data_IF_841849184036
#
_entry.id   IF_841849184036
#
_cell.length_a   1.000
_cell.length_b   1.000
_cell.length_c   1.000
_cell.angle_alpha   90.00
_cell.angle_beta   90.00
_cell.angle_gamma   90.00
#
_symmetry.space_group_name_H-M   'P 1'
#
loop_
_entity.id
_entity.type
_entity.pdbx_description
1 polymer ?
#
# COMPACT_ATOMS: atom_id res chain seq x y z
N UNK A 1 34.98 27.56 -13.04
CA UNK A 1 34.55 26.53 -12.73
C UNK A 1 35.53 24.96 -12.85
N UNK A 2 35.35 24.34 -11.25
CA UNK A 2 36.79 23.08 -11.47
C UNK A 2 36.50 22.19 -12.60
N UNK A 3 37.38 22.64 -13.25
CA UNK A 3 37.94 20.99 -14.04
C UNK A 3 37.98 19.79 -13.84
N UNK A 4 38.09 19.41 -12.52
CA UNK A 4 37.60 18.06 -12.11
C UNK A 4 36.81 17.55 -11.60
N UNK A 5 35.87 18.95 -11.68
CA UNK A 5 33.80 18.59 -11.60
C UNK A 5 33.41 17.90 -12.63
N UNK A 6 33.43 18.83 -13.65
CA UNK A 6 33.19 18.38 -14.95
C UNK A 6 33.65 17.13 -15.73
N UNK A 7 35.36 16.47 -14.97
CA UNK A 7 35.56 15.26 -15.72
C UNK A 7 34.84 14.33 -14.87
N UNK A 8 34.47 14.21 -13.03
CA UNK A 8 33.91 13.39 -12.55
C UNK A 8 32.28 13.24 -13.03
N UNK A 9 31.57 14.36 -13.15
CA UNK A 9 30.46 13.76 -13.80
C UNK A 9 30.68 13.40 -15.76
N UNK A 10 31.38 13.86 -16.09
CA UNK A 10 31.24 13.15 -17.95
C UNK A 10 31.67 11.47 -17.50
N UNK A 11 32.71 11.26 -16.24
CA UNK A 11 33.17 9.33 -16.27
C UNK A 11 31.51 9.47 -15.11
N UNK A 12 30.87 9.67 -14.49
CA UNK A 12 29.18 9.29 -14.27
C UNK A 12 28.48 9.17 -15.46
N UNK A 13 28.40 9.96 -16.16
CA UNK A 13 27.23 10.00 -17.46
C UNK A 13 27.65 8.96 -18.08
N UNK A 14 29.28 8.63 -18.47
CA UNK A 14 29.66 7.64 -19.45
C UNK A 14 29.17 6.46 -18.87
N UNK A 15 29.20 6.51 -17.21
CA UNK A 15 28.99 4.83 -16.92
C UNK A 15 27.60 4.68 -16.63
N UNK A 16 27.31 5.69 -16.30
CA UNK A 16 24.91 5.67 -16.35
C UNK A 16 25.03 5.05 -17.45
N UNK A 17 25.19 5.58 -18.81
CA UNK A 17 24.83 5.15 -20.38
C UNK A 17 25.16 3.85 -20.49
N UNK A 18 26.36 3.17 -20.37
CA UNK A 18 26.98 1.96 -20.22
C UNK A 18 26.00 1.10 -19.53
N UNK A 19 25.81 1.05 -18.32
CA UNK A 19 24.92 0.43 -17.24
C UNK A 19 23.67 0.16 -17.80
N UNK A 20 22.83 1.59 -18.72
CA UNK A 20 21.24 1.60 -19.14
C UNK A 20 21.44 0.48 -20.52
N UNK A 21 22.56 0.40 -21.27
CA UNK A 21 23.33 -0.02 -22.87
C UNK A 21 22.94 -1.60 -22.08
N UNK A 22 23.59 -1.86 -21.02
CA UNK A 22 23.68 -3.60 -20.69
C UNK A 22 22.70 -3.96 -20.53
N UNK A 23 21.58 -3.56 -19.47
CA UNK A 23 20.54 -3.62 -18.98
C UNK A 23 19.18 -4.04 -20.47
N UNK A 24 19.30 -3.16 -21.31
CA UNK A 24 18.58 -2.68 -22.29
C UNK A 24 18.78 -4.02 -23.19
N UNK A 25 20.31 -4.25 -23.46
CA UNK A 25 20.60 -5.81 -23.84
C UNK A 25 20.48 -6.80 -23.19
N UNK A 26 20.67 -6.94 -22.04
CA UNK A 26 19.52 -7.99 -21.39
C UNK A 26 18.66 -8.26 -21.24
N UNK A 27 17.62 -7.47 -21.78
CA UNK A 27 16.23 -7.26 -21.78
C UNK A 27 16.17 -7.65 -23.13
N UNK A 28 16.48 -7.18 -24.34
CA UNK A 28 16.43 -7.79 -25.81
C UNK A 28 16.55 -9.01 -25.51
N UNK A 29 17.63 -9.81 -25.26
CA UNK A 29 18.60 -11.47 -24.60
C UNK A 29 17.24 -12.07 -24.69
N UNK A 30 16.11 -12.06 -23.48
CA UNK A 30 15.56 -12.59 -22.94
C UNK A 30 14.16 -12.58 -23.40
N UNK A 31 14.18 -11.87 -24.72
CA UNK A 31 12.88 -11.29 -25.23
C UNK A 31 12.45 -11.90 -26.40
N UNK A 32 13.54 -13.03 -26.95
CA UNK A 32 13.75 -13.99 -28.29
C UNK A 32 13.27 -15.51 -27.92
N UNK A 33 11.76 -15.70 -27.46
CA UNK A 33 11.39 -16.75 -27.13
C UNK A 33 10.05 -16.45 -28.03
N UNK A 34 9.71 -17.33 -29.50
CA UNK A 34 8.59 -17.47 -30.19
C UNK A 34 7.36 -17.91 -29.63
N UNK A 35 6.36 -18.12 -30.31
CA UNK A 35 5.42 -18.71 -29.34
C UNK A 35 4.63 -19.86 -30.40
N UNK A 36 5.17 -21.03 -30.45
CA UNK A 36 4.86 -22.35 -31.41
C UNK A 36 4.85 -23.33 -30.07
N UNK A 37 4.00 -23.86 -29.78
CA UNK A 37 3.61 -25.20 -29.35
C UNK A 37 2.74 -25.64 -27.94
N UNK A 38 1.36 -24.91 -27.93
CA UNK A 38 0.50 -25.86 -26.45
C UNK A 38 -0.79 -26.64 -27.49
N UNK A 39 -0.60 -27.72 -28.42
CA UNK A 39 -1.86 -28.36 -28.60
C UNK A 39 -1.32 -29.40 -29.28
N UNK A 40 -1.08 -30.41 -27.93
CA UNK A 40 -0.52 -32.10 -28.05
C UNK A 40 -0.83 -32.80 -27.07
N UNK A 41 -1.57 -34.16 -26.46
CA UNK A 41 -1.15 -34.68 -25.03
C UNK A 41 -2.17 -33.76 -24.08
N UNK A 42 -3.79 -34.35 -23.54
CA UNK A 42 -4.02 -35.64 -23.28
C UNK A 42 -5.17 -35.91 -24.01
N UNK A 43 -5.24 -36.92 -24.94
CA UNK A 43 -6.70 -38.38 -24.81
C UNK A 43 -6.01 -38.88 -23.58
N UNK A 44 -6.07 -39.57 -23.28
CA UNK A 44 -6.95 -40.47 -22.34
C UNK A 44 -6.72 -40.11 -20.82
N UNK A 45 -8.26 -39.92 -20.58
CA UNK A 45 -8.92 -40.10 -19.52
C UNK A 45 -10.69 -40.46 -19.65
N UNK A 46 -10.88 -41.62 -18.89
CA UNK A 46 -12.70 -41.42 -19.45
C UNK A 46 -13.20 -42.08 -20.17
N UNK A 47 -13.01 -43.58 -20.73
CA UNK A 47 -14.35 -44.02 -21.10
C UNK A 47 -14.52 -44.64 -19.95
N UNK A 48 -16.08 -44.31 -19.09
CA UNK A 48 -17.03 -45.35 -18.46
C UNK A 48 -17.93 -44.75 -18.12
N UNK A 49 -19.32 -45.62 -18.25
CA UNK A 49 -20.51 -45.57 -17.39
C UNK A 49 -21.56 -43.81 -17.68
N UNK A 50 -22.34 -44.77 -18.22
CA UNK A 50 -23.89 -44.63 -18.42
C UNK A 50 -24.60 -43.80 -19.33
N UNK A 51 -25.69 -44.14 -20.28
CA UNK A 51 -26.33 -44.48 -20.85
C UNK A 51 -27.56 -44.15 -20.09
N UNK A 52 -28.86 -43.90 -20.96
CA UNK A 52 -30.08 -43.41 -20.76
C UNK A 52 -30.02 -41.89 -20.16
N UNK A 53 -31.33 -41.09 -20.99
CA UNK A 53 -32.20 -41.73 -21.46
C UNK A 53 -32.85 -41.18 -22.82
N UNK A 54 -33.68 -41.92 -23.65
CA UNK A 54 -34.55 -41.61 -25.08
C UNK A 54 -35.28 -40.43 -25.27
N UNK A 55 -35.90 -39.62 -26.18
CA UNK A 55 -36.74 -39.72 -26.21
C UNK A 55 -36.63 -39.40 -28.17
N UNK A 56 -38.00 -39.66 -28.83
CA UNK A 56 -37.68 -39.93 -30.07
C UNK A 56 -38.71 -38.80 -30.89
N UNK A 57 -38.90 -38.94 -32.32
CA UNK A 57 -39.90 -38.35 -33.13
C UNK A 57 -39.40 -36.62 -33.64
N UNK A 58 -39.49 -36.57 -34.97
CA UNK A 58 -39.84 -37.22 -36.14
C UNK A 58 -40.41 -35.80 -37.16
N UNK A 59 -39.79 -36.42 -38.18
CA UNK A 59 -40.66 -35.90 -39.84
C UNK A 59 -40.55 -34.29 -40.00
N UNK A 60 -40.35 -33.74 -41.14
CA UNK A 60 -40.22 -34.45 -42.31
C UNK A 60 -39.27 -33.10 -43.39
N UNK A 61 -38.26 -33.73 -44.27
CA UNK A 61 -37.96 -34.12 -45.44
C UNK A 61 -38.91 -32.91 -46.67
N UNK A 62 -38.16 -31.93 -47.11
CA UNK A 62 -37.79 -31.76 -48.92
C UNK A 62 -36.80 -30.97 -48.90
N UNK A 63 -35.40 -31.11 -49.29
CA UNK A 63 -35.04 -31.57 -50.65
C UNK A 63 -34.99 -30.22 -51.21
N UNK A 64 -33.16 -29.90 -51.51
CA UNK A 64 -32.82 -30.00 -52.97
C UNK A 64 -32.82 -28.74 -53.89
N UNK A 65 -31.70 -27.66 -54.12
CA UNK A 65 -30.22 -28.51 -55.37
C UNK A 65 -29.35 -27.51 -54.85
N UNK A 66 -28.32 -27.13 -54.34
CA UNK A 66 -27.34 -27.03 -55.43
C UNK A 66 -27.22 -26.55 -56.72
N UNK A 67 -26.19 -25.33 -56.78
CA UNK A 67 -25.94 -25.39 -57.98
C UNK A 67 -24.78 -24.59 -57.74
N UNK A 68 -23.13 -25.26 -58.18
CA UNK A 68 -21.96 -24.51 -58.19
C UNK A 68 -21.61 -23.35 -58.47
N UNK A 69 -20.71 -22.68 -58.32
CA UNK A 69 -19.35 -22.40 -59.26
C UNK A 69 -18.21 -21.31 -58.79
N UNK A 70 -17.30 -21.12 -57.96
CA UNK A 70 -15.85 -21.38 -57.93
C UNK A 70 -15.74 -20.26 -58.34
N UNK A 71 -15.31 -18.65 -57.70
CA UNK A 71 -13.94 -17.72 -57.93
C UNK A 71 -13.02 -17.71 -56.53
N UNK A 72 -12.40 -18.56 -56.43
CA UNK A 72 -10.93 -18.18 -55.31
C UNK A 72 -10.11 -16.84 -56.77
N UNK A 73 -10.36 -15.92 -55.82
CA UNK A 73 -8.77 -14.80 -55.94
C UNK A 73 -9.25 -13.09 -55.36
N UNK A 74 -8.05 -12.95 -54.24
CA UNK A 74 -7.70 -11.66 -53.85
C UNK A 74 -7.92 -10.32 -53.95
N UNK A 75 -8.17 -9.40 -52.96
CA UNK A 75 -7.56 -8.05 -53.21
C UNK A 75 -8.35 -7.60 -51.97
N UNK A 76 -7.52 -7.36 -50.80
CA UNK A 76 -7.25 -5.89 -50.03
C UNK A 76 -7.45 -4.52 -51.16
N UNK A 77 -8.50 -4.73 -50.59
CA UNK A 77 -8.99 -3.30 -50.70
C UNK A 77 -8.06 -2.53 -50.02
N UNK A 78 -7.53 -1.49 -51.05
CA UNK A 78 -6.70 -0.31 -50.82
C UNK A 78 -7.80 0.63 -51.09
N UNK A 79 -8.22 1.71 -49.81
CA UNK A 79 -8.99 2.97 -50.04
C UNK A 79 -8.69 3.75 -50.77
N UNK A 80 -9.28 3.62 -52.27
CA UNK A 80 -9.26 5.03 -53.06
C UNK A 80 -10.25 6.00 -52.53
N UNK A 81 -9.10 6.63 -51.51
CA UNK A 81 -9.33 8.15 -51.45
C UNK A 81 -8.94 9.27 -52.67
N UNK A 82 -9.77 10.38 -52.78
CA UNK A 82 -9.89 11.04 -53.93
C UNK A 82 -8.00 11.51 -53.50
N UNK A 83 -6.59 11.80 -54.65
CA UNK A 83 -5.87 12.84 -54.32
C UNK A 83 -5.99 13.69 -53.81
N UNK A 84 -7.44 14.82 -53.63
CA UNK A 84 -7.21 15.92 -53.13
C UNK A 84 -7.92 15.79 -51.68
N UNK A 85 -8.34 14.80 -50.99
CA UNK A 85 -8.49 14.57 -49.57
C UNK A 85 -7.54 14.06 -48.67
N UNK A 86 -6.24 13.32 -49.66
CA UNK A 86 -4.64 12.82 -49.39
C UNK A 86 -4.01 13.85 -49.00
N UNK A 87 -3.85 14.72 -50.06
CA UNK A 87 -3.32 15.90 -49.53
C UNK A 87 -3.70 17.26 -48.73
N UNK A 88 -5.04 17.39 -48.22
CA UNK A 88 -5.66 17.94 -47.39
C UNK A 88 -5.41 17.10 -46.05
N UNK A 89 -5.48 16.05 -45.95
CA UNK A 89 -5.12 14.90 -44.48
C UNK A 89 -3.35 15.19 -43.78
N UNK A 90 -2.49 15.31 -45.28
CA UNK A 90 -1.35 15.56 -44.83
C UNK A 90 -0.85 16.33 -44.34
N UNK A 91 -1.59 17.80 -45.06
CA UNK A 91 -1.34 19.26 -44.56
C UNK A 91 -1.89 19.77 -43.00
N UNK A 92 -3.35 18.95 -42.61
CA UNK A 92 -3.88 19.11 -41.41
C UNK A 92 -3.07 18.43 -40.43
N UNK A 93 -2.40 16.71 -40.27
CA UNK A 93 -1.62 16.36 -39.81
C UNK A 93 -0.25 17.10 -39.48
N UNK A 94 0.51 17.50 -40.57
CA UNK A 94 1.72 19.07 -40.46
C UNK A 94 1.24 19.76 -39.60
N UNK A 95 -0.05 20.38 -39.65
CA UNK A 95 0.02 21.70 -39.32
C UNK A 95 -0.06 21.47 -37.66
N UNK A 96 -0.91 19.94 -37.37
CA UNK A 96 -1.38 19.64 -35.93
C UNK A 96 0.01 19.29 -35.62
N UNK A 97 1.06 18.25 -35.78
CA UNK A 97 2.74 18.51 -35.18
C UNK A 97 3.63 19.46 -35.21
N UNK A 98 3.14 20.50 -35.86
CA UNK A 98 3.90 21.55 -36.27
C UNK A 98 3.23 22.29 -34.71
N UNK A 99 1.94 22.09 -34.76
CA UNK A 99 1.84 23.04 -33.26
C UNK A 99 1.43 22.55 -32.06
N UNK A 100 2.17 20.96 -31.91
CA UNK A 100 2.40 20.18 -31.12
C UNK A 100 3.59 20.27 -30.71
N UNK A 101 4.48 20.25 -31.20
CA UNK A 101 6.10 21.18 -31.01
C UNK A 101 6.32 22.27 -30.69
N UNK A 102 5.32 23.25 -30.59
CA UNK A 102 5.62 24.49 -30.43
C UNK A 102 4.53 25.35 -28.88
N UNK A 103 4.17 23.73 -28.47
CA UNK A 103 3.44 23.55 -27.44
C UNK A 103 1.97 24.77 -27.52
N UNK A 104 1.39 24.76 -28.62
CA UNK A 104 0.01 25.11 -28.91
C UNK A 104 -1.18 24.64 -28.88
N UNK A 105 -1.30 23.57 -27.91
CA UNK A 105 -2.02 22.49 -27.48
C UNK A 105 -3.26 22.36 -28.24
N UNK A 106 -4.17 23.79 -27.69
CA UNK A 106 -5.32 23.98 -28.07
C UNK A 106 -5.84 23.36 -29.56
N UNK A 107 -4.76 23.86 -30.20
CA UNK A 107 -4.93 24.33 -31.82
C UNK A 107 -4.32 23.13 -32.45
N UNK A 108 -3.47 22.24 -31.85
CA UNK A 108 -3.01 20.99 -32.10
C UNK A 108 -3.99 19.92 -32.68
N UNK A 109 -4.45 20.05 -30.96
CA UNK A 109 -5.67 19.36 -30.91
C UNK A 109 -7.13 19.38 -31.32
N UNK A 110 -7.27 20.25 -32.03
CA UNK A 110 -8.75 20.90 -33.05
C UNK A 110 -8.23 20.46 -34.77
N UNK A 111 -6.63 20.28 -35.03
CA UNK A 111 -6.79 19.99 -36.18
C UNK A 111 -6.51 18.73 -36.36
N UNK A 112 -5.89 17.74 -34.89
CA UNK A 112 -5.98 16.26 -34.84
C UNK A 112 -7.29 16.00 -34.73
N UNK A 113 -8.75 16.34 -34.25
CA UNK A 113 -9.82 16.21 -34.37
C UNK A 113 -10.70 16.53 -35.71
N UNK A 114 -10.06 16.86 -36.50
CA UNK A 114 -10.60 17.82 -38.00
C UNK A 114 -10.11 16.43 -38.87
N UNK A 115 -8.37 16.21 -38.58
CA UNK A 115 -7.69 15.17 -39.50
C UNK A 115 -8.74 13.75 -39.07
N UNK A 116 -9.07 13.41 -37.59
CA UNK A 116 -9.91 12.10 -37.20
C UNK A 116 -11.08 12.10 -38.26
N UNK A 117 -11.83 13.02 -38.55
CA UNK A 117 -13.18 13.21 -39.18
C UNK A 117 -12.82 13.23 -41.02
N UNK A 118 -11.68 13.25 -41.51
CA UNK A 118 -11.47 12.90 -42.79
C UNK A 118 -10.62 11.34 -43.18
N UNK A 119 -9.61 11.00 -42.49
CA UNK A 119 -8.67 10.44 -42.14
C UNK A 119 -8.32 10.08 -40.54
N UNK A 120 -9.07 8.78 -40.27
CA UNK A 120 -8.82 8.13 -38.87
C UNK A 120 -7.22 7.55 -38.77
N UNK A 121 -7.15 7.12 -39.83
CA UNK A 121 -5.53 6.05 -39.78
C UNK A 121 -4.86 7.41 -39.45
N UNK A 122 -4.20 8.47 -40.09
CA UNK A 122 -3.38 9.38 -39.84
C UNK A 122 -3.88 9.95 -38.80
N UNK A 123 -4.45 10.48 -38.34
CA UNK A 123 -5.11 11.07 -37.16
C UNK A 123 -4.80 9.84 -35.53
N UNK A 124 -4.81 8.71 -35.94
CA UNK A 124 -4.08 7.46 -35.36
C UNK A 124 -3.05 7.44 -34.92
N UNK A 125 -2.36 7.55 -36.08
CA UNK A 125 -0.73 7.62 -35.86
C UNK A 125 -0.49 8.81 -35.22
N UNK A 126 -0.69 10.12 -35.93
CA UNK A 126 -0.49 11.28 -34.80
C UNK A 126 -0.68 11.22 -33.56
N UNK A 127 -1.61 10.52 -33.36
CA UNK A 127 -1.93 10.73 -31.59
C UNK A 127 -1.07 9.72 -31.29
N UNK A 128 -0.91 8.23 -31.75
CA UNK A 128 0.90 7.74 -30.84
C UNK A 128 2.05 8.10 -31.05
N UNK A 129 2.28 9.25 -32.01
CA UNK A 129 3.15 9.85 -32.22
C UNK A 129 3.31 10.61 -30.99
N UNK A 130 1.94 11.44 -30.30
CA UNK A 130 2.30 12.71 -29.58
C UNK A 130 1.92 11.78 -28.21
N UNK A 131 1.56 10.57 -28.16
CA UNK A 131 1.86 9.51 -26.97
C UNK A 131 3.11 9.26 -26.56
N UNK A 132 3.80 8.85 -27.45
CA UNK A 132 5.00 8.79 -26.78
C UNK A 132 6.36 10.12 -26.25
N UNK A 133 5.75 10.97 -27.40
CA UNK A 133 6.45 12.27 -27.18
C UNK A 133 6.04 12.55 -25.58
N UNK A 134 4.86 12.94 -24.88
CA UNK A 134 4.18 12.49 -23.87
C UNK A 134 4.65 11.59 -22.79
N UNK A 135 5.05 10.57 -23.08
CA UNK A 135 6.07 9.20 -22.60
C UNK A 135 7.37 10.19 -22.31
N UNK A 136 7.65 10.26 -23.29
CA UNK A 136 8.89 10.97 -22.57
C UNK A 136 9.65 11.95 -22.35
N UNK A 137 8.29 12.94 -21.62
CA UNK A 137 8.23 13.73 -20.92
C UNK A 137 8.22 13.38 -19.52
N UNK A 138 7.16 12.62 -19.49
CA UNK A 138 7.03 12.22 -18.29
C UNK A 138 8.32 11.02 -17.56
N UNK A 139 9.00 10.61 -18.37
CA UNK A 139 10.42 10.01 -18.14
C UNK A 139 11.89 11.25 -17.88
N UNK A 140 11.68 11.92 -18.44
CA UNK A 140 12.29 13.32 -18.33
C UNK A 140 12.21 14.56 -17.32
N UNK A 141 10.84 14.74 -16.45
CA UNK A 141 10.14 14.87 -15.23
C UNK A 141 9.84 16.65 -15.73
N UNK A 142 9.61 16.44 -17.29
CA UNK A 142 8.78 17.24 -17.71
C UNK A 142 7.59 17.42 -17.42
N UNK A 143 6.53 17.27 -16.36
CA UNK A 143 5.21 17.69 -15.84
C UNK A 143 4.71 19.06 -15.82
N UNK A 144 5.27 20.08 -15.87
CA UNK A 144 4.44 21.33 -16.50
C UNK A 144 4.44 21.10 -17.83
N UNK A 145 5.07 20.77 -19.13
CA UNK A 145 4.56 20.37 -20.41
C UNK A 145 3.22 19.41 -20.57
N UNK A 146 3.94 18.30 -20.14
CA UNK A 146 2.91 17.02 -20.09
C UNK A 146 1.41 17.78 -19.02
N UNK A 147 1.41 18.50 -18.20
CA UNK A 147 0.20 18.69 -17.76
C UNK A 147 -0.97 19.42 -18.58
N UNK A 148 0.20 20.91 -19.27
CA UNK A 148 -0.66 21.58 -20.00
C UNK A 148 -1.20 21.03 -21.14
N UNK A 149 -1.02 19.70 -21.62
CA UNK A 149 -1.25 19.10 -22.90
C UNK A 149 -2.52 18.27 -22.77
N UNK A 150 -2.07 17.52 -21.35
CA UNK A 150 -3.28 16.77 -20.93
C UNK A 150 -4.35 17.22 -20.84
N UNK A 151 -4.44 18.45 -20.10
CA UNK A 151 -5.35 19.44 -19.74
C UNK A 151 -6.14 19.62 -21.25
N UNK A 152 -5.78 20.06 -21.58
CA UNK A 152 -6.51 20.58 -22.82
C UNK A 152 -6.97 19.29 -23.69
N UNK A 153 -6.07 18.26 -23.98
CA UNK A 153 -6.44 16.55 -24.55
C UNK A 153 -8.03 16.18 -23.86
N UNK A 154 -7.47 16.18 -22.55
CA UNK A 154 -9.21 15.91 -22.07
C UNK A 154 -10.42 17.05 -22.15
N UNK A 155 -10.31 17.87 -21.89
CA UNK A 155 -11.55 18.49 -22.16
C UNK A 155 -11.90 18.49 -23.66
N UNK A 156 -11.19 18.01 -24.83
CA UNK A 156 -11.78 17.41 -25.96
C UNK A 156 -12.17 16.18 -26.25
N UNK A 157 -11.39 15.14 -25.76
CA UNK A 157 -11.11 13.90 -25.90
C UNK A 157 -11.36 13.43 -24.53
N UNK A 158 -12.74 13.35 -23.33
CA UNK A 158 -12.50 12.78 -22.18
C UNK A 158 -11.91 11.61 -21.92
N UNK A 159 -12.66 10.10 -22.67
CA UNK A 159 -12.63 8.86 -22.55
C UNK A 159 -11.46 8.46 -23.46
N UNK A 160 -10.61 8.86 -23.81
CA UNK A 160 -9.48 8.02 -24.26
C UNK A 160 -8.92 7.10 -23.33
N UNK A 161 -8.88 6.44 -23.41
CA UNK A 161 -7.81 5.07 -22.46
C UNK A 161 -6.42 5.29 -22.31
N UNK A 162 -5.53 5.84 -23.42
CA UNK A 162 -4.38 5.45 -23.79
C UNK A 162 -3.76 7.22 -22.53
N UNK A 163 -4.55 7.99 -23.02
CA UNK A 163 -4.33 9.13 -22.28
C UNK A 163 -4.68 9.56 -20.56
N UNK A 164 -6.00 8.45 -20.38
CA UNK A 164 -6.26 8.31 -19.24
C UNK A 164 -4.60 7.37 -18.19
N UNK A 165 -4.24 6.88 -18.93
CA UNK A 165 -3.01 5.55 -18.50
C UNK A 165 -2.13 6.97 -18.52
N UNK A 166 -1.59 7.49 -19.23
CA UNK A 166 -0.62 8.40 -18.50
C UNK A 166 -0.91 9.23 -18.14
N UNK A 167 -2.18 9.89 -17.69
CA UNK A 167 -2.09 10.80 -16.40
C UNK A 167 -2.36 10.19 -15.18
N UNK A 168 -2.67 8.86 -15.12
CA UNK A 168 -2.37 8.07 -13.66
C UNK A 168 -0.92 7.89 -13.85
N UNK A 169 0.32 7.57 -15.01
CA UNK A 169 1.26 7.79 -14.54
C UNK A 169 2.03 8.73 -14.18
N UNK A 170 1.38 10.33 -14.81
CA UNK A 170 1.92 11.54 -14.05
C UNK A 170 1.32 11.55 -12.89
N UNK A 171 0.04 11.46 -12.06
CA UNK A 171 -0.38 11.48 -10.88
C UNK A 171 0.20 10.98 -9.69
N UNK A 172 0.92 9.22 -10.28
CA UNK A 172 1.89 8.92 -9.31
C UNK A 172 2.98 9.64 -9.45
N UNK A 173 3.56 10.17 -10.40
CA UNK A 173 5.13 10.67 -10.32
C UNK A 173 5.03 11.96 -9.00
N UNK A 174 3.82 12.74 -8.88
CA UNK A 174 3.57 13.94 -8.53
C UNK A 174 3.08 13.55 -7.47
N UNK A 175 2.76 12.03 -6.82
CA UNK A 175 2.34 12.06 -5.50
C UNK A 175 0.90 12.40 -5.20
N UNK A 176 0.08 12.25 -6.42
CA UNK A 176 -1.48 12.51 -6.39
C UNK A 176 -2.13 11.08 -6.34
N UNK A 177 -2.12 10.02 -5.25
CA UNK A 177 -2.62 8.78 -5.35
C UNK A 177 -4.09 9.01 -5.46
N UNK A 178 -4.75 9.43 -4.63
CA UNK A 178 -6.20 10.07 -4.56
C UNK A 178 -6.77 10.44 -6.30
N UNK A 179 -5.95 11.03 -6.65
CA UNK A 179 -6.64 11.31 -8.03
C UNK A 179 -6.35 10.36 -9.07
N UNK A 180 -5.20 9.32 -8.94
CA UNK A 180 -4.71 8.31 -9.77
C UNK A 180 -5.47 7.00 -9.86
N UNK A 181 -6.15 6.88 -8.31
CA UNK A 181 -7.08 6.17 -7.99
C UNK A 181 -8.67 6.10 -8.47
N UNK A 182 -9.01 7.47 -8.28
CA UNK A 182 -10.31 8.02 -9.19
C UNK A 182 -10.14 7.64 -10.64
N UNK A 183 -8.66 7.93 -11.31
CA UNK A 183 -8.76 7.76 -13.06
C UNK A 183 -8.82 6.51 -13.05
N UNK A 184 -8.26 5.54 -12.20
CA UNK A 184 -8.73 3.90 -12.21
C UNK A 184 -9.78 3.62 -12.89
N UNK A 185 -10.66 4.34 -11.57
CA UNK A 185 -11.81 3.66 -11.53
C UNK A 185 -12.94 4.51 -12.30
N UNK A 186 -12.56 5.12 -13.21
CA UNK A 186 -13.29 6.11 -14.39
C UNK A 186 -12.95 5.38 -15.66
N UNK A 187 -11.66 5.04 -15.82
CA UNK A 187 -11.08 4.01 -16.55
C UNK A 187 -11.52 2.50 -16.50
N UNK A 188 -11.82 2.11 -15.61
CA UNK A 188 -12.34 0.52 -15.30
C UNK A 188 -14.07 0.78 -15.64
N UNK A 189 -14.63 1.30 -15.46
CA UNK A 189 -15.98 1.73 -15.16
C UNK A 189 -16.61 2.36 -16.92
N UNK A 190 -15.50 2.26 -17.74
CA UNK A 190 -15.40 2.86 -19.21
C UNK A 190 -15.01 1.87 -19.96
N UNK A 191 -13.83 0.17 -19.42
CA UNK A 191 -13.70 -0.16 -20.23
C UNK A 191 -14.26 -1.08 -21.24
N UNK A 192 -15.49 -1.85 -21.16
CA UNK A 192 -16.11 -2.76 -21.65
C UNK A 192 -14.94 -4.11 -21.96
N UNK A 193 -14.25 -4.29 -21.23
CA UNK A 193 -13.01 -5.12 -21.68
C UNK A 193 -12.60 -6.35 -20.31
N UNK A 194 -12.98 -7.25 -19.89
CA UNK A 194 -12.59 -7.45 -18.70
C UNK A 194 -11.39 -7.83 -18.52
N UNK A 195 -10.60 -8.28 -19.64
CA UNK A 195 -9.14 -8.49 -19.27
C UNK A 195 -8.35 -6.63 -18.89
N UNK A 196 -8.85 -5.98 -19.23
CA UNK A 196 -8.35 -4.47 -18.93
C UNK A 196 -8.62 -4.27 -17.72
N UNK A 197 -9.82 -4.49 -17.00
CA UNK A 197 -10.50 -3.88 -16.16
C UNK A 197 -10.10 -4.85 -14.96
N UNK A 198 -9.67 -5.84 -15.27
CA UNK A 198 -9.31 -7.14 -14.05
C UNK A 198 -7.34 -6.06 -14.09
N UNK A 199 -6.72 -6.08 -14.82
CA UNK A 199 -5.37 -4.73 -15.00
C UNK A 199 -5.59 -4.36 -14.38
N UNK A 200 -6.07 -3.16 -15.01
CA UNK A 200 -6.25 -1.93 -14.07
C UNK A 200 -6.82 -1.97 -12.51
N UNK A 201 -8.03 -2.72 -12.07
CA UNK A 201 -8.32 -2.83 -10.76
C UNK A 201 -7.03 -3.40 -10.32
N UNK A 202 -5.93 -4.59 -10.29
CA UNK A 202 -5.29 -4.76 -10.04
C UNK A 202 -3.86 -3.95 -9.41
N UNK A 203 -3.57 -3.08 -10.52
CA UNK A 203 -2.66 -2.03 -10.25
C UNK A 203 -3.39 -0.55 -9.40
N UNK A 204 -4.80 -0.48 -9.45
CA UNK A 204 -5.43 0.60 -8.82
C UNK A 204 -5.27 0.00 -6.81
N UNK A 205 -5.22 -0.92 -6.89
CA UNK A 205 -5.64 -2.07 -5.42
C UNK A 205 -3.66 -2.02 -5.50
N UNK A 206 -2.56 -2.34 -5.91
CA UNK A 206 -1.40 -1.96 -5.72
C UNK A 206 -0.70 -0.56 -5.63
N UNK A 207 -1.40 0.26 -5.64
CA UNK A 207 -1.63 1.58 -5.50
C UNK A 207 -1.93 1.71 -4.28
N UNK A 208 -3.15 1.59 -3.88
CA UNK A 208 -3.51 1.64 -2.61
C UNK A 208 -2.89 1.10 -1.62
N UNK A 209 -2.29 -0.46 -1.49
CA UNK A 209 -1.11 -1.29 -0.68
C UNK A 209 0.11 -0.34 -0.36
N UNK A 210 0.18 -0.11 -1.29
CA UNK A 210 1.72 0.98 -1.28
C UNK A 210 1.21 2.33 -0.58
N UNK A 211 0.33 3.31 -0.92
CA UNK A 211 -0.26 4.11 -0.19
C UNK A 211 -0.55 4.44 1.17
N UNK A 212 -1.77 3.48 1.24
CA UNK A 212 -2.06 3.33 2.88
C UNK A 212 -1.20 2.51 3.78
N UNK A 213 0.13 1.64 3.60
CA UNK A 213 1.48 1.56 4.02
C UNK A 213 2.34 2.88 4.31
N UNK A 214 2.20 3.72 3.39
CA UNK A 214 2.88 4.95 3.81
C UNK A 214 2.27 6.10 5.51
N UNK A 215 0.83 5.39 4.83
CA UNK A 215 -0.05 6.73 6.30
C UNK A 215 0.14 6.06 7.05
N UNK A 216 -0.17 4.65 7.23
CA UNK A 216 0.06 3.76 8.31
C UNK A 216 1.43 4.11 8.88
N UNK A 217 2.63 3.82 8.23
CA UNK A 217 3.35 4.22 9.10
C UNK A 217 3.70 5.21 9.75
N UNK A 218 3.32 6.30 8.93
CA UNK A 218 3.46 7.82 9.57
C UNK A 218 2.30 7.76 10.62
N UNK A 219 1.50 7.12 10.82
CA UNK A 219 0.63 7.34 12.15
C UNK A 219 -0.82 8.47 11.73
N UNK A 220 -0.55 8.64 10.06
CA UNK A 220 -1.16 9.47 9.41
C UNK A 220 -2.72 8.98 9.45
N UNK A 221 -3.65 8.93 10.57
CA UNK A 221 -4.85 8.00 10.38
C UNK A 221 -5.95 8.64 9.61
N UNK A 222 -6.12 9.85 9.81
CA UNK A 222 -7.43 10.40 9.16
C UNK A 222 -6.93 10.91 7.85
N UNK A 223 -6.09 10.85 7.35
CA UNK A 223 -5.69 11.14 6.17
C UNK A 223 -5.71 9.47 5.42
N UNK A 224 -4.99 8.48 6.42
CA UNK A 224 -5.90 7.16 5.89
C UNK A 224 -7.44 6.96 5.31
N UNK A 225 -8.28 7.29 6.53
CA UNK A 225 -9.49 7.74 6.11
C UNK A 225 -9.79 8.21 5.32
N UNK A 226 -9.66 9.58 5.48
CA UNK A 226 -9.82 10.60 3.93
C UNK A 226 -9.41 9.95 2.48
N UNK A 227 -8.18 9.15 2.25
CA UNK A 227 -8.13 8.66 1.19
C UNK A 227 -8.66 7.11 0.96
N UNK A 228 -9.37 6.41 1.65
CA UNK A 228 -9.96 5.24 1.77
C UNK A 228 -11.30 5.07 1.65
N UNK A 229 -12.24 6.54 2.22
CA UNK A 229 -13.46 6.64 1.91
C UNK A 229 -13.89 6.53 0.93
N UNK A 230 -13.35 7.33 0.28
CA UNK A 230 -13.92 7.29 -1.34
C UNK A 230 -14.36 6.56 -2.14
N UNK A 231 -13.22 5.69 -1.86
CA UNK A 231 -12.86 4.32 -2.68
C UNK A 231 -14.20 3.29 -2.91
N UNK A 232 -14.79 3.20 -1.47
CA UNK A 232 -16.18 2.28 -0.98
C UNK A 232 -17.08 2.57 -1.85
N UNK A 233 -17.01 3.56 -2.84
CA UNK A 233 -18.04 3.85 -3.59
C UNK A 233 -17.96 3.28 -5.14
N UNK A 234 -16.78 2.68 -5.38
CA UNK A 234 -16.28 1.79 -6.74
C UNK A 234 -16.83 0.65 -6.11
N UNK A 235 -15.86 0.08 -4.87
CA UNK A 235 -15.81 -1.60 -4.52
C UNK A 235 -16.16 -1.24 -2.76
N UNK A 236 -16.88 -1.23 -2.25
CA UNK A 236 -17.62 -1.48 -1.11
C UNK A 236 -17.16 -2.96 -0.02
N UNK A 237 -16.87 -3.64 -1.14
CA UNK A 237 -17.24 -5.14 -0.52
C UNK A 237 -15.34 -5.71 -0.60
N UNK A 238 -14.37 -4.84 -0.81
CA UNK A 238 -12.82 -5.17 -0.83
C UNK A 238 -12.51 -5.13 0.23
N UNK A 239 -11.76 -6.16 0.82
CA UNK A 239 -11.40 -6.25 2.04
C UNK A 239 -10.44 -5.28 2.59
N UNK A 240 -8.89 -5.42 2.01
CA UNK A 240 -8.32 -3.91 2.12
C UNK A 240 -8.91 -2.99 2.42
N UNK A 241 -9.72 -2.47 1.84
CA UNK A 241 -10.05 -0.89 2.29
C UNK A 241 -11.19 -1.10 3.50
N UNK A 242 -11.46 -1.81 4.11
CA UNK A 242 -12.67 -2.07 5.31
C UNK A 242 -11.89 -2.47 6.45
N UNK A 243 -10.60 -3.00 6.10
CA UNK A 243 -9.69 -3.35 7.23
C UNK A 243 -8.63 -2.27 7.16
N UNK A 244 -8.45 -1.06 6.45
CA UNK A 244 -7.24 -0.22 6.29
C UNK A 244 -8.48 1.08 7.28
N UNK A 245 -9.43 0.98 6.73
CA UNK A 245 -10.44 1.95 7.87
C UNK A 245 -11.05 1.72 9.12
N UNK A 246 -10.95 0.37 9.44
CA UNK A 246 -11.10 -0.32 10.69
C UNK A 246 -10.24 -0.17 11.23
N UNK A 247 -8.62 0.01 10.89
CA UNK A 247 -7.36 -0.07 12.05
C UNK A 247 -7.27 1.47 12.19
N UNK A 248 -7.97 2.49 10.98
CA UNK A 248 -7.40 3.73 11.13
C UNK A 248 -8.36 4.52 12.62
N UNK A 249 -9.76 4.19 12.57
CA UNK A 249 -10.43 4.13 13.18
C UNK A 249 -10.52 3.74 15.11
N UNK A 250 -9.81 2.72 15.05
CA UNK A 250 -9.02 2.21 16.08
C UNK A 250 -8.30 3.17 16.79
N UNK A 251 -7.26 3.42 15.61
CA UNK A 251 -5.90 3.95 16.57
C UNK A 251 -6.85 5.91 16.49
N UNK A 252 -7.86 6.32 16.02
CA UNK A 252 -8.85 7.71 16.64
C UNK A 252 -9.85 7.43 17.50
N UNK A 253 -9.55 6.44 18.04
CA UNK A 253 -10.30 6.09 19.71
C UNK A 253 -12.16 5.72 19.03
N UNK A 254 -12.53 5.53 17.70
CA UNK A 254 -13.58 5.21 17.10
C UNK A 254 -14.11 4.23 17.26
N UNK A 255 -13.64 3.07 18.39
CA UNK A 255 -13.78 1.40 18.39
C UNK A 255 -15.76 1.28 17.59
N UNK A 256 -16.52 2.19 18.06
CA UNK A 256 -18.06 1.29 17.36
C UNK A 256 -17.68 1.59 15.64
N UNK A 257 -16.72 2.87 15.03
CA UNK A 257 -17.02 2.77 13.93
C UNK A 257 -16.23 1.66 12.92
N UNK A 258 -14.68 1.38 14.20
CA UNK A 258 -13.58 0.15 13.22
C UNK A 258 -14.63 -0.92 13.67
N UNK A 259 -15.58 -1.47 14.43
CA UNK A 259 -16.33 -2.65 14.27
C UNK A 259 -17.22 -2.86 13.05
N UNK A 260 -17.67 -1.74 13.02
CA UNK A 260 -18.65 -1.65 11.47
C UNK A 260 -17.85 -1.87 10.58
N UNK A 261 -16.52 -1.43 10.07
CA UNK A 261 -16.09 -2.07 8.92
C UNK A 261 -15.31 -3.30 9.25
N UNK A 262 -15.13 -4.17 10.47
CA UNK A 262 -14.83 -5.75 10.82
C UNK A 262 -16.02 -6.38 10.05
N UNK A 263 -17.10 -5.76 10.55
CA UNK A 263 -18.77 -6.79 10.46
C UNK A 263 -18.51 -6.91 8.88
N UNK A 264 -18.57 -6.16 8.31
CA UNK A 264 -18.26 -5.78 6.71
C UNK A 264 -17.22 -6.80 6.16
N UNK A 265 -16.23 -7.63 6.28
CA UNK A 265 -15.61 -8.35 6.09
C UNK A 265 -15.15 -9.85 6.86
N UNK A 266 -16.14 -10.56 8.20
CA UNK A 266 -16.15 -11.18 8.81
C UNK A 266 -15.97 -12.46 8.13
N UNK A 267 -16.66 -12.67 7.20
CA UNK A 267 -16.22 -13.74 6.69
C UNK A 267 -15.16 -13.99 5.41
N UNK A 268 -14.20 -13.04 5.20
CA UNK A 268 -13.36 -12.99 4.48
C UNK A 268 -11.71 -13.71 4.82
N UNK A 269 -12.04 -15.25 4.50
CA UNK A 269 -11.38 -16.44 5.30
C UNK A 269 -9.81 -15.82 4.57
N UNK A 270 -9.74 -15.52 3.68
CA UNK A 270 -7.97 -14.99 3.08
C UNK A 270 -7.24 -13.66 3.82
N UNK A 271 -8.58 -13.12 4.82
CA UNK A 271 -7.90 -12.21 6.09
C UNK A 271 -8.01 -12.19 7.27
N UNK A 272 -8.46 -13.64 7.59
CA UNK A 272 -8.73 -14.34 9.26
C UNK A 272 -7.66 -13.55 9.90
N UNK A 273 -6.49 -13.84 9.87
CA UNK A 273 -5.62 -13.82 10.77
C UNK A 273 -5.54 -12.03 10.70
N UNK A 274 -5.40 -11.03 9.88
CA UNK A 274 -5.36 -9.62 10.13
C UNK A 274 -7.01 -8.95 10.74
N UNK A 275 -7.89 -10.05 10.30
CA UNK A 275 -9.14 -9.48 11.21
C UNK A 275 -8.97 -9.63 12.58
N UNK A 276 -8.38 -11.17 12.98
CA UNK A 276 -8.16 -11.35 14.66
C UNK A 276 -7.60 -10.55 15.40
N UNK A 277 -6.25 -10.22 14.55
CA UNK A 277 -5.05 -8.97 14.71
C UNK A 277 -6.04 -7.59 14.89
N UNK A 278 -6.77 -7.18 14.65
CA UNK A 278 -7.45 -6.18 14.66
C UNK A 278 -8.89 -6.28 15.55
N UNK A 279 -9.35 -7.10 16.25
CA UNK A 279 -10.25 -7.87 16.78
C UNK A 279 -9.26 -7.47 18.30
N UNK A 280 -8.09 -8.32 18.56
CA UNK A 280 -7.11 -8.24 19.81
C UNK A 280 -6.63 -6.80 19.63
N UNK A 281 -6.63 -5.52 18.89
CA UNK A 281 -6.28 -3.90 18.79
C UNK A 281 -7.59 -3.71 19.64
N UNK A 282 -8.49 -4.06 19.43
CA UNK A 282 -10.07 -3.34 19.89
C UNK A 282 -10.05 -3.97 20.95
N UNK A 283 -9.34 -4.96 21.96
CA UNK A 283 -9.54 -5.50 23.18
C UNK A 283 -8.40 -4.76 23.94
N UNK A 284 -7.23 -4.73 23.29
CA UNK A 284 -6.33 -3.94 23.97
C UNK A 284 -6.73 -1.89 24.16
N UNK A 285 -7.13 -1.41 23.31
CA UNK A 285 -7.97 -0.26 23.47
C UNK A 285 -8.78 -0.12 24.87
N UNK A 286 -9.76 -1.03 24.40
CA UNK A 286 -10.78 -1.57 25.41
C UNK A 286 -10.31 -1.33 26.78
N UNK A 287 -9.23 -2.18 27.17
CA UNK A 287 -8.90 -2.42 28.25
C UNK A 287 -8.09 -1.51 28.48
N UNK A 288 -7.53 -0.55 27.86
CA UNK A 288 -6.25 0.82 28.01
C UNK A 288 -7.69 2.01 28.36
N UNK A 289 -8.73 1.92 28.09
CA UNK A 289 -10.34 2.90 28.78
C UNK A 289 -10.01 2.54 30.23
N UNK A 290 -9.97 1.11 30.61
CA UNK A 290 -10.48 0.48 31.93
C UNK A 290 -9.61 1.13 33.33
N UNK A 291 -8.35 0.89 32.14
CA UNK A 291 -6.78 1.62 33.28
C UNK A 291 -6.35 0.57 34.57
N UNK A 292 -5.58 0.49 34.83
CA UNK A 292 -4.67 -0.40 35.74
C UNK A 292 -4.78 0.56 37.05
N UNK A 293 -5.61 0.06 37.96
CA UNK A 293 -5.43 0.53 39.57
C UNK A 293 -4.33 0.99 40.10
N UNK A 294 -3.91 2.24 40.54
CA UNK A 294 -3.17 2.51 41.62
C UNK A 294 -3.42 2.99 42.94
N UNK A 295 -1.85 3.01 43.58
CA UNK A 295 -2.56 3.03 44.85
C UNK A 295 -2.08 4.25 45.22
N UNK A 296 -2.68 5.16 45.58
CA UNK A 296 -1.73 6.78 46.25
C UNK A 296 -0.94 6.55 47.87
N UNK A 297 0.14 7.02 47.57
CA UNK A 297 1.43 7.21 48.45
C UNK A 297 1.38 8.32 48.66
N UNK A 298 1.02 9.12 49.21
CA UNK A 298 1.04 10.56 50.14
C UNK A 298 1.40 11.21 48.35
N UNK A 299 2.34 11.98 48.19
CA UNK A 299 1.81 12.66 46.40
C UNK A 299 2.55 11.42 45.29
N UNK A 300 2.72 10.29 45.25
CA UNK A 300 3.21 9.31 44.50
C UNK A 300 2.31 8.29 44.39
N UNK A 301 2.19 7.78 43.19
CA UNK A 301 1.15 6.46 42.96
C UNK A 301 2.10 4.95 42.75
N UNK A 302 1.57 4.10 43.27
CA UNK A 302 2.21 2.67 43.08
C UNK A 302 1.83 2.11 42.36
N UNK A 303 1.67 0.70 41.70
CA UNK A 303 1.35 0.09 40.56
C UNK A 303 1.65 -1.37 40.87
N UNK A 304 0.68 -2.45 40.90
CA UNK A 304 1.11 -3.48 41.06
C UNK A 304 1.45 -4.26 39.78
N UNK A 305 2.88 -5.11 39.45
CA UNK A 305 3.22 -5.52 38.45
C UNK A 305 3.14 -7.08 39.10
N UNK A 306 4.08 -7.86 38.05
CA UNK A 306 3.95 -9.45 38.14
C UNK A 306 5.21 -9.63 36.98
N UNK A 307 6.44 -10.11 37.81
CA UNK A 307 7.79 -10.70 37.28
C UNK A 307 7.34 -12.39 36.85
N UNK A 308 7.32 -12.82 35.80
CA UNK A 308 7.96 -14.11 35.97
C UNK A 308 6.30 -15.01 36.02
N UNK A 309 5.17 -14.20 35.89
CA UNK A 309 3.91 -14.49 36.39
C UNK A 309 3.63 -15.20 37.84
N UNK A 310 5.35 -15.12 38.52
CA UNK A 310 5.23 -16.12 39.86
C UNK A 310 5.56 -14.98 41.13
N UNK A 311 5.81 -13.76 40.91
CA UNK A 311 6.55 -12.46 41.99
C UNK A 311 5.31 -11.89 41.62
N UNK A 312 4.80 -11.36 42.72
CA UNK A 312 3.90 -9.82 42.95
C UNK A 312 4.81 -8.79 43.29
N UNK A 313 4.69 -7.78 43.11
CA UNK A 313 5.68 -6.37 43.22
C UNK A 313 5.24 -5.19 43.22
N UNK A 314 5.74 -4.45 44.12
CA UNK A 314 4.41 -3.06 44.01
C UNK A 314 5.71 -1.55 43.62
N UNK A 315 5.27 -0.98 42.32
CA UNK A 315 6.38 -0.01 42.13
C UNK A 315 5.78 1.32 42.05
N UNK A 316 6.76 2.36 42.51
CA UNK A 316 6.52 3.52 42.11
C UNK A 316 6.36 3.52 41.00
N UNK A 317 5.68 4.62 40.48
CA UNK A 317 5.91 5.44 39.21
C UNK A 317 6.38 6.43 38.91
N UNK A 318 7.83 6.27 38.28
CA UNK A 318 8.85 7.20 38.12
C UNK A 318 8.72 7.92 36.53
N UNK A 319 8.22 8.92 36.38
CA UNK A 319 8.35 9.00 35.13
C UNK A 319 9.94 9.88 35.11
N UNK A 320 10.67 9.97 35.83
CA UNK A 320 11.72 10.74 35.47
C UNK A 320 12.82 10.00 35.27
N UNK A 321 13.13 8.08 36.15
CA UNK A 321 13.83 7.32 35.79
C UNK A 321 13.56 7.07 34.38
N UNK A 322 14.75 6.31 33.41
CA UNK A 322 15.26 6.09 32.25
C UNK A 322 14.87 4.67 32.37
N UNK A 323 15.07 3.91 33.51
CA UNK A 323 15.10 2.26 33.67
C UNK A 323 14.09 2.10 35.22
N UNK A 324 13.37 1.00 34.74
CA UNK A 324 12.87 0.40 35.71
C UNK A 324 13.74 -0.23 36.53
N UNK A 325 13.54 -0.38 38.45
CA UNK A 325 14.28 -0.59 39.21
C UNK A 325 13.61 -1.29 40.27
N UNK A 326 14.53 -2.44 40.74
CA UNK A 326 13.90 -3.01 42.01
C UNK A 326 14.60 -3.46 43.16
N UNK A 327 14.09 -3.41 43.81
CA UNK A 327 15.39 -3.57 45.76
C UNK A 327 16.28 -5.21 45.25
N UNK A 328 17.18 -4.73 46.40
CA UNK A 328 17.49 -5.98 46.09
C UNK A 328 17.17 -7.33 46.93
N UNK A 329 16.36 -6.85 48.07
CA UNK A 329 15.29 -7.62 47.93
C UNK A 329 14.67 -8.65 47.44
N UNK A 330 13.92 -8.25 46.36
CA UNK A 330 13.03 -8.49 45.06
C UNK A 330 14.24 -9.33 44.68
N UNK A 331 14.99 -8.91 44.06
CA UNK A 331 16.06 -9.87 43.37
C UNK A 331 16.39 -10.60 43.83
N UNK A 332 16.86 -10.87 45.39
CA UNK A 332 17.18 -12.01 46.06
C UNK A 332 15.78 -13.37 46.27
N UNK A 333 14.60 -12.79 46.26
CA UNK A 333 13.75 -13.61 45.92
C UNK A 333 13.37 -14.25 44.67
N UNK A 334 13.75 -13.47 43.46
CA UNK A 334 13.49 -13.90 42.24
C UNK A 334 14.51 -15.10 41.86
N UNK A 335 15.84 -14.75 42.30
CA UNK A 335 17.07 -15.66 42.03
C UNK A 335 16.54 -17.38 42.78
N UNK A 336 15.50 -17.29 43.54
CA UNK A 336 15.48 -18.44 44.39
C UNK A 336 14.76 -19.65 43.99
N UNK A 337 13.69 -19.04 42.51
CA UNK A 337 12.91 -19.71 41.73
C UNK A 337 13.07 -19.51 40.41
N UNK A 338 14.08 -18.55 39.53
CA UNK A 338 14.48 -18.29 38.37
C UNK A 338 15.74 -18.13 37.91
N UNK A 339 16.13 -19.08 36.92
CA UNK A 339 17.15 -18.78 36.21
C UNK A 339 17.53 -17.32 35.77
N UNK A 340 17.92 -16.50 36.87
CA UNK A 340 18.81 -14.87 36.48
C UNK A 340 19.84 -14.61 36.32
N UNK A 341 20.57 -14.33 35.14
CA UNK A 341 21.97 -13.60 34.79
C UNK A 341 21.80 -12.41 34.78
N UNK A 342 22.85 -11.76 35.52
CA UNK A 342 23.45 -10.33 35.57
C UNK A 342 23.78 -9.96 34.20
N UNK A 343 22.99 -9.10 33.24
CA UNK A 343 23.19 -8.69 32.23
C UNK A 343 24.51 -7.43 31.77
N UNK A 344 24.51 -6.66 32.91
CA UNK A 344 25.57 -5.37 32.94
C UNK A 344 25.56 -4.79 34.13
N UNK A 345 27.04 -4.51 34.48
CA UNK A 345 27.24 -3.87 35.98
C UNK A 345 26.93 -2.34 35.28
N UNK A 346 26.32 -1.23 36.43
CA UNK A 346 26.25 0.20 36.17
C UNK A 346 26.74 0.91 37.64
N UNK A 347 26.96 1.85 36.73
CA UNK A 347 27.31 2.83 38.30
C UNK A 347 26.45 4.01 37.28
N UNK A 348 25.09 4.31 38.80
CA UNK A 348 24.23 5.00 39.08
C UNK A 348 24.34 6.39 39.64
N UNK A 349 23.95 7.63 39.36
CA UNK A 349 24.45 8.65 40.43
C UNK A 349 22.71 8.58 40.59
N UNK A 350 22.67 8.22 42.20
CA UNK A 350 21.86 9.02 43.11
C UNK A 350 22.04 10.08 43.56
N UNK A 351 20.74 11.20 44.72
CA UNK A 351 21.04 11.54 45.16
C UNK A 351 21.76 11.73 46.33
N UNK A 352 22.44 10.47 46.86
CA UNK A 352 23.39 10.12 48.09
C UNK A 352 24.39 10.20 47.68
N UNK A 353 24.90 9.97 45.94
CA UNK A 353 26.07 9.53 45.32
C UNK A 353 26.19 8.49 44.07
N UNK A 354 27.43 8.44 43.95
CA UNK A 354 27.95 7.37 43.00
C UNK A 354 27.45 5.66 43.51
N UNK A 355 26.38 5.13 42.97
CA UNK A 355 26.12 3.24 43.58
C UNK A 355 26.48 2.36 42.32
N UNK A 356 26.82 1.61 42.88
CA UNK A 356 27.00 0.45 42.69
C UNK A 356 26.00 -0.48 41.86
N UNK A 357 24.99 -0.69 40.47
CA UNK A 357 24.02 -1.44 40.52
C UNK A 357 24.54 -2.04 39.31
N UNK A 358 23.44 -3.12 39.15
CA UNK A 358 23.72 -4.36 37.75
C UNK A 358 22.32 -4.46 37.05
N UNK A 359 22.19 -4.69 35.95
CA UNK A 359 21.13 -4.88 35.42
C UNK A 359 20.91 -6.60 35.42
N UNK A 360 19.53 -6.95 35.06
CA UNK A 360 18.96 -7.90 34.85
C UNK A 360 17.82 -7.95 33.79
N UNK A 361 17.91 -9.43 33.21
CA UNK A 361 16.52 -9.49 32.17
C UNK A 361 15.66 -10.54 33.02
N UNK A 362 14.35 -10.01 32.74
CA UNK A 362 13.03 -10.58 33.67
C UNK A 362 12.01 -10.93 32.89
N UNK A 363 12.10 -11.98 32.07
CA UNK A 363 11.20 -12.99 31.22
C UNK A 363 9.96 -12.11 30.52
N UNK A 364 9.41 -12.12 31.60
CA UNK A 364 7.97 -11.68 31.47
C UNK A 364 8.00 -10.69 32.51
N UNK A 365 7.55 -9.47 32.14
CA UNK A 365 7.20 -8.37 33.24
C UNK A 365 5.87 -7.72 32.41
N UNK A 366 4.70 -8.19 33.81
CA UNK A 366 3.24 -7.82 33.49
C UNK A 366 2.74 -6.74 34.25
N UNK A 367 2.09 -5.79 33.80
CA UNK A 367 1.36 -4.82 34.30
C UNK A 367 -0.20 -4.47 34.44
N UNK A 368 -0.98 -5.26 34.60
CA UNK A 368 -2.29 -5.28 34.43
C UNK A 368 -2.28 -6.32 33.07
N UNK A 369 -3.02 -5.98 32.42
CA UNK A 369 -3.18 -7.26 30.90
C UNK A 369 -1.64 -6.94 29.94
N UNK A 370 -1.18 -5.86 30.51
CA UNK A 370 0.30 -5.95 29.55
C UNK A 370 0.96 -6.18 29.83
N UNK A 371 2.19 -6.85 29.11
CA UNK A 371 3.37 -7.74 28.93
C UNK A 371 4.74 -7.23 27.99
N UNK A 372 5.61 -7.24 28.62
CA UNK A 372 6.87 -6.94 28.06
C UNK A 372 7.54 -8.44 28.35
N UNK A 373 8.42 -8.83 26.91
CA UNK A 373 9.58 -10.20 26.85
C UNK A 373 10.92 -9.34 27.08
N UNK A 374 11.48 -10.23 27.88
CA UNK A 374 13.48 -10.06 27.98
C UNK A 374 13.20 -8.41 28.76
N UNK A 375 12.97 -8.60 29.40
CA UNK A 375 12.66 -6.74 29.85
C UNK A 375 13.70 -6.10 30.93
N UNK A 376 14.15 -5.48 30.28
CA UNK A 376 15.73 -4.84 31.58
C UNK A 376 15.02 -4.30 32.99
N UNK A 377 15.46 -4.89 33.92
CA UNK A 377 15.50 -4.51 34.99
C UNK A 377 16.75 -3.66 35.78
N UNK A 378 17.05 -2.91 36.35
CA UNK A 378 18.09 -2.50 37.55
C UNK A 378 18.01 -2.53 38.54
N UNK A 379 18.97 -3.47 39.42
CA UNK A 379 18.70 -3.58 40.66
C UNK A 379 19.71 -3.12 41.68
N UNK A 380 19.03 -2.78 42.61
CA UNK A 380 20.05 -1.38 43.46
C UNK A 380 19.46 -1.62 44.66
N UNK A 381 19.98 -0.84 45.64
CA UNK A 381 19.47 -0.97 47.51
C UNK A 381 18.89 0.59 47.44
N UNK A 382 17.86 0.20 47.80
CA UNK A 382 16.36 0.93 47.81
C UNK A 382 15.90 1.17 49.35
N UNK A 383 17.00 1.21 50.11
CA UNK A 383 16.85 1.86 51.86
C UNK A 383 16.26 2.52 52.49
N UNK A 384 15.55 3.90 51.33
CA UNK A 384 14.74 5.04 51.18
C UNK A 384 13.66 4.83 51.05
N UNK A 385 13.15 3.81 50.34
CA UNK A 385 12.25 3.73 49.76
C UNK A 385 11.10 2.52 50.80
N UNK A 386 10.71 3.18 51.56
CA UNK A 386 9.88 2.67 52.83
C UNK A 386 8.60 1.46 52.38
N UNK A 387 8.04 2.04 51.09
CA UNK A 387 6.86 1.68 50.70
C UNK A 387 6.54 0.82 49.55
N UNK A 388 7.44 0.80 48.54
CA UNK A 388 7.66 -0.28 47.39
C UNK A 388 9.01 -0.81 47.06
N UNK A 389 8.28 -1.95 46.51
CA UNK A 389 9.70 -2.95 46.08
C UNK A 389 10.59 -2.48 44.90
N UNK A 390 10.25 -1.23 44.32
CA UNK A 390 10.98 -0.59 43.22
C UNK A 390 10.42 0.72 42.40
N UNK A 391 10.91 0.63 41.49
CA UNK A 391 10.30 2.39 40.78
C UNK A 391 10.26 1.44 39.16
N UNK A 392 8.83 2.10 38.59
CA UNK A 392 8.42 1.94 37.26
C UNK A 392 8.91 2.89 36.25
N UNK A 393 9.79 2.72 35.38
CA UNK A 393 10.81 3.50 34.74
C UNK A 393 10.17 3.79 33.42
N UNK A 394 10.69 4.97 32.57
CA UNK A 394 10.54 5.36 31.32
C UNK A 394 10.59 4.15 30.07
N UNK A 395 11.88 3.15 30.55
CA UNK A 395 11.69 1.52 29.80
C UNK A 395 10.72 0.71 29.88
N UNK A 396 9.47 0.47 30.43
CA UNK A 396 8.13 0.32 30.63
C UNK A 396 7.14 1.43 29.72
N UNK A 397 7.24 2.62 30.27
CA UNK A 397 5.90 3.68 29.91
C UNK A 397 6.17 4.02 28.50
N UNK A 398 7.42 4.25 28.11
CA UNK A 398 7.51 4.53 26.48
C UNK A 398 7.24 3.69 25.69
N UNK A 399 6.69 2.59 25.48
CA UNK A 399 6.09 1.06 25.06
C UNK A 399 4.83 1.54 24.40
N UNK A 400 3.78 2.60 25.56
CA UNK A 400 2.54 3.04 25.11
C UNK A 400 2.61 4.31 24.78
N UNK A 401 1.50 4.51 24.76
CA UNK A 401 0.75 6.11 25.09
C UNK A 401 0.04 5.40 26.45
N UNK A 402 0.49 6.59 27.13
CA UNK A 402 -0.08 6.44 28.44
C UNK A 402 -0.70 7.55 29.68
N UNK A 403 -1.74 7.70 30.17
CA UNK A 403 -2.25 8.55 30.85
C UNK A 403 -2.04 8.38 32.59
N UNK A 404 -1.71 9.76 33.06
CA UNK A 404 -2.11 9.01 34.91
C UNK A 404 -3.18 9.51 34.86
N UNK A 405 -4.59 8.94 35.46
CA UNK A 405 -5.32 9.65 35.76
C UNK A 405 -5.67 9.76 37.54
N UNK A 406 -5.32 10.82 37.91
CA UNK A 406 -4.96 10.97 39.29
C UNK A 406 -6.33 11.02 40.23
N UNK A 407 -6.93 11.55 39.74
CA UNK A 407 -8.67 11.53 40.14
C UNK A 407 -9.15 10.65 40.50
N UNK A 408 -9.17 9.35 39.57
CA UNK A 408 -9.58 7.83 39.78
C UNK A 408 -8.41 6.68 40.05
N UNK A 409 -7.51 7.64 40.45
CA UNK A 409 -6.10 6.37 40.58
C UNK A 409 -6.00 5.53 39.47
N UNK A 410 -6.19 6.03 37.89
CA UNK A 410 -5.70 5.11 37.19
C UNK A 410 -4.43 5.01 36.32
N UNK A 411 -3.98 4.28 36.07
CA UNK A 411 -2.98 4.05 34.80
C UNK A 411 -3.87 3.56 33.59
N UNK A 412 -3.80 4.70 32.70
CA UNK A 412 -4.07 4.29 30.96
C UNK A 412 -3.07 4.24 30.45
N UNK A 413 -2.94 2.69 29.75
CA UNK A 413 -1.86 2.09 28.74
C UNK A 413 -2.89 1.80 27.15
N UNK A 414 -2.83 2.82 25.93
CA UNK A 414 -3.44 2.22 24.71
C UNK A 414 -1.91 1.92 24.45
N UNK A 415 -1.85 1.09 22.89
CA UNK A 415 -1.30 0.80 22.02
C UNK A 415 -0.65 2.66 20.69
N UNK A 416 0.28 2.33 20.55
CA UNK A 416 1.14 3.40 19.47
C UNK A 416 1.05 3.43 18.52
#
# INVERSE_FOLDING_TARGET
MNSKLVRVLTILLAVSIASNLFLLKQLTEHSLATPEGISRIDANSRLSANNKVASKNSGELTQINDDSINHRKKSHAQNETSPRANDQSNLLAAKAEQLFLVHQFISAIEHLEQLQEIDDYNSRLLNEQWQTAAKQWLNQGKYSVFRNFITAYQNRFPHQQAWQLLKIEWLKAINKPALAMQTYYQLINNAFDQQKEDLWRYQAHKLFVQHSNILQNQTAWQHLVNFTTPLLADEFSYPPYQLALARAYIYLGELPTAINYLDNVEYSSEYASQIDGLHSLIDSFTNAEQGIELTAIGEHFVVDAMLNQQHQTSLLIDTGASLTVISTELYQQLITTDQISIKRELNINTAGGEQGAFSIIIEQFWLGDKVLYDFEVVVMDLTSLDKADGLLGMNFLKHFQFEIDQQHALLLLSPR
#
